data_IF_038328223587
#
_entry.id   IF_038328223587
#
_cell.length_a   1.000
_cell.length_b   1.000
_cell.length_c   1.000
_cell.angle_alpha   90.00
_cell.angle_beta   90.00
_cell.angle_gamma   90.00
#
_symmetry.space_group_name_H-M   'P 1'
#
loop_
_entity.id
_entity.type
_entity.pdbx_description
1 polymer ?
#
# COMPACT_ATOMS: atom_id res chain seq x y z
N UNK A 1 -63.70 7.09 -19.04
CA UNK A 1 -63.34 5.54 -19.05
C UNK A 1 -61.96 5.34 -18.48
N UNK A 2 -61.09 5.85 -19.01
CA UNK A 2 -59.53 5.14 -19.11
C UNK A 2 -59.08 5.75 -17.16
N UNK A 3 -59.34 6.76 -16.64
CA UNK A 3 -59.40 7.31 -15.62
C UNK A 3 -59.97 6.60 -14.50
N UNK A 4 -61.49 6.38 -14.75
CA UNK A 4 -61.94 5.38 -13.56
C UNK A 4 -61.51 4.24 -13.54
N UNK A 5 -61.11 3.42 -14.57
CA UNK A 5 -60.73 2.08 -14.45
C UNK A 5 -59.17 2.30 -13.74
N UNK A 6 -58.42 3.10 -13.78
CA UNK A 6 -56.64 3.14 -13.58
C UNK A 6 -57.62 3.17 -11.92
N UNK A 7 -58.17 4.18 -11.35
CA UNK A 7 -58.72 4.50 -9.63
C UNK A 7 -59.24 2.86 -9.22
N UNK A 8 -60.36 2.56 -10.22
CA UNK A 8 -61.25 0.99 -9.59
C UNK A 8 -59.94 0.18 -9.13
N UNK A 9 -58.83 0.17 -10.40
CA UNK A 9 -57.95 -1.15 -10.18
C UNK A 9 -56.87 -0.36 -8.99
N UNK A 10 -55.95 0.81 -7.96
CA UNK A 10 -55.69 1.00 -7.53
C UNK A 10 -56.38 0.67 -5.88
N UNK A 11 -57.46 1.14 -6.06
CA UNK A 11 -58.39 0.71 -4.83
C UNK A 11 -58.40 -0.70 -4.34
N UNK A 12 -58.53 -1.45 -5.73
CA UNK A 12 -58.38 -2.37 -5.56
C UNK A 12 -57.11 -3.34 -5.13
N UNK A 13 -56.34 -2.93 -5.46
CA UNK A 13 -54.93 -3.08 -4.82
C UNK A 13 -54.59 -2.84 -3.60
N UNK A 14 -54.71 -1.62 -3.44
CA UNK A 14 -55.23 -1.61 -1.90
C UNK A 14 -55.66 -1.94 -0.82
N UNK A 15 -56.88 -2.53 -1.18
CA UNK A 15 -58.03 -3.29 -0.19
C UNK A 15 -57.27 -4.96 -0.17
N UNK A 16 -56.63 -5.42 -1.17
CA UNK A 16 -55.78 -6.58 -1.26
C UNK A 16 -54.75 -6.55 -0.51
N UNK A 17 -53.68 -5.36 0.22
CA UNK A 17 -52.63 -5.07 0.44
C UNK A 17 -51.35 -5.36 -0.35
N UNK A 18 -51.67 -5.01 -1.66
CA UNK A 18 -50.98 -5.42 -3.21
C UNK A 18 -50.45 -4.22 -3.55
N UNK A 19 -50.48 -3.00 -2.98
CA UNK A 19 -50.00 -2.12 -3.47
C UNK A 19 -48.55 -2.35 -3.53
N UNK A 20 -47.56 -1.93 -4.16
CA UNK A 20 -46.06 -1.98 -4.60
C UNK A 20 -45.98 -1.02 -3.50
N UNK A 21 -45.26 -1.03 -2.70
CA UNK A 21 -44.36 -0.62 -1.83
C UNK A 21 -43.42 0.17 -2.47
N UNK A 22 -43.11 1.77 -2.95
CA UNK A 22 -42.34 2.58 -3.56
C UNK A 22 -40.93 2.02 -2.82
N UNK A 23 -40.39 1.17 -3.25
CA UNK A 23 -38.86 1.33 -2.68
C UNK A 23 -38.04 2.27 -3.33
N UNK A 24 -37.73 3.84 -2.01
CA UNK A 24 -36.63 4.27 -2.50
C UNK A 24 -35.46 3.57 -3.06
N UNK A 25 -34.80 4.03 -4.00
CA UNK A 25 -33.66 3.42 -4.89
C UNK A 25 -32.86 3.96 -4.10
N UNK A 26 -32.05 3.42 -3.31
CA UNK A 26 -30.73 4.69 -2.62
C UNK A 26 -29.37 4.11 -3.33
N UNK A 27 -28.92 5.07 -3.97
CA UNK A 27 -27.56 5.11 -4.82
C UNK A 27 -26.69 5.63 -3.71
N UNK A 28 -25.82 4.83 -3.23
CA UNK A 28 -24.64 5.00 -2.74
C UNK A 28 -23.53 5.29 -3.65
N UNK A 29 -22.94 6.28 -3.16
CA UNK A 29 -21.76 6.80 -4.42
C UNK A 29 -20.46 5.90 -3.13
N UNK A 30 -19.55 5.12 -4.03
CA UNK A 30 -18.48 4.55 -3.99
C UNK A 30 -17.43 5.75 -4.33
N UNK A 31 -16.72 6.04 -3.52
CA UNK A 31 -15.27 6.58 -3.53
C UNK A 31 -14.30 5.83 -4.08
N UNK A 32 -14.05 5.96 -5.10
CA UNK A 32 -12.77 4.97 -5.61
C UNK A 32 -11.07 5.74 -5.72
N UNK A 33 -11.37 6.78 -5.05
CA UNK A 33 -9.80 7.64 -4.34
C UNK A 33 -9.78 6.59 -3.30
N UNK A 34 -10.80 6.49 -2.43
CA UNK A 34 -10.64 5.55 -0.83
C UNK A 34 -9.90 4.14 -1.24
N UNK A 35 -10.50 3.72 -2.20
CA UNK A 35 -10.11 2.30 -2.77
C UNK A 35 -8.78 2.73 -3.48
N UNK A 36 -7.76 3.52 -4.24
CA UNK A 36 -6.54 3.51 -5.06
C UNK A 36 -6.01 3.47 -3.58
N UNK A 37 -5.94 4.86 -2.60
CA UNK A 37 -5.08 4.86 -1.31
C UNK A 37 -4.93 3.94 -0.52
N UNK A 38 -6.10 2.93 -0.85
CA UNK A 38 -5.88 1.82 0.50
C UNK A 38 -5.05 0.90 -0.27
N UNK A 39 -4.78 0.73 -1.60
CA UNK A 39 -4.06 -0.49 -2.28
C UNK A 39 -2.79 -0.26 -2.01
N UNK A 40 -2.96 1.49 -2.60
CA UNK A 40 -1.16 1.70 -2.79
C UNK A 40 -0.61 1.57 -1.26
N UNK A 41 -1.60 1.88 -0.21
CA UNK A 41 -1.18 2.06 1.02
C UNK A 41 -0.51 0.18 1.31
N UNK A 42 -1.48 -0.90 1.03
CA UNK A 42 -0.93 -2.02 1.18
C UNK A 42 0.06 -2.40 0.66
N UNK A 43 0.36 -2.09 -0.70
CA UNK A 43 1.83 -2.13 -1.30
C UNK A 43 2.93 -1.65 -0.39
N UNK A 44 3.38 0.46 -0.46
CA UNK A 44 3.88 0.47 0.63
C UNK A 44 4.22 -0.38 1.76
N UNK A 45 3.51 -0.90 2.39
CA UNK A 45 3.99 -1.68 3.54
C UNK A 45 4.18 -3.11 3.54
N UNK A 46 3.72 -3.63 2.22
CA UNK A 46 4.81 -5.00 1.55
C UNK A 46 5.97 -4.73 1.37
N UNK A 47 6.55 -3.20 0.22
CA UNK A 47 7.91 -3.20 0.04
C UNK A 47 8.76 -2.98 1.04
N UNK A 48 7.94 -1.99 1.97
CA UNK A 48 8.99 -1.75 3.09
C UNK A 48 9.29 -2.18 4.50
N UNK A 49 8.37 -3.25 4.59
CA UNK A 49 8.43 -4.57 5.36
C UNK A 49 9.45 -5.68 4.80
N UNK A 50 9.74 -6.01 3.95
CA UNK A 50 10.58 -6.70 3.20
C UNK A 50 12.24 -6.02 3.16
N UNK A 51 11.96 -4.76 2.74
CA UNK A 51 13.17 -3.68 3.12
C UNK A 51 13.68 -3.58 4.08
N UNK A 52 13.11 -4.10 5.55
CA UNK A 52 13.23 -3.71 7.18
C UNK A 52 13.71 -5.19 7.06
N UNK A 53 13.17 -6.27 7.05
CA UNK A 53 13.51 -7.23 7.33
C UNK A 53 15.27 -7.63 6.76
N UNK A 54 15.17 -7.53 5.18
CA UNK A 54 15.95 -7.54 4.42
C UNK A 54 17.50 -6.81 5.31
N UNK A 55 16.94 -5.69 5.60
CA UNK A 55 18.18 -4.81 6.22
C UNK A 55 18.77 -5.24 7.27
N UNK A 56 17.61 -5.68 8.65
CA UNK A 56 17.98 -6.28 9.52
C UNK A 56 18.42 -8.05 9.48
N UNK A 57 18.60 -8.49 8.48
CA UNK A 57 19.08 -9.83 7.82
C UNK A 57 20.57 -9.38 7.88
N UNK A 58 20.58 -8.63 6.75
CA UNK A 58 22.07 -7.76 6.19
C UNK A 58 22.87 -7.16 7.69
N UNK A 59 22.38 -6.92 9.20
CA UNK A 59 22.52 -5.98 9.93
C UNK A 59 23.47 -7.52 10.91
N UNK A 60 22.47 -8.37 10.97
CA UNK A 60 22.54 -9.58 11.94
C UNK A 60 23.66 -10.33 11.22
N UNK A 61 23.67 -10.48 10.17
CA UNK A 61 24.95 -11.71 9.19
C UNK A 61 26.48 -11.02 9.14
N UNK A 62 26.25 -9.46 9.23
CA UNK A 62 27.47 -8.69 9.68
C UNK A 62 28.28 -8.88 10.76
N UNK A 63 28.92 -9.86 11.12
CA UNK A 63 29.99 -9.61 12.06
C UNK A 63 30.86 -8.18 12.47
N UNK A 64 30.67 -7.51 12.13
CA UNK A 64 31.34 -6.52 11.19
C UNK A 64 30.92 -5.39 12.20
N UNK A 65 29.23 -5.44 12.13
CA UNK A 65 28.57 -4.53 13.07
C UNK A 65 27.93 -5.43 14.35
N UNK A 66 28.56 -4.82 15.47
CA UNK A 66 27.98 -4.98 16.60
C UNK A 66 26.40 -4.73 16.66
N UNK A 67 25.61 -5.59 16.31
CA UNK A 67 24.36 -5.63 16.40
C UNK A 67 24.33 -5.58 17.75
N UNK A 68 23.27 -3.74 18.26
CA UNK A 68 22.73 -3.44 19.16
C UNK A 68 21.33 -3.88 19.33
N UNK A 69 21.12 -4.73 20.20
CA UNK A 69 20.03 -5.58 20.99
C UNK A 69 19.10 -4.43 21.09
N UNK A 70 19.39 -3.29 21.45
CA UNK A 70 18.31 -2.70 21.51
C UNK A 70 17.44 -1.98 20.11
N UNK A 71 18.44 -1.79 18.37
CA UNK A 71 18.22 -1.17 17.35
C UNK A 71 17.20 -2.55 17.33
N UNK A 72 17.79 -3.78 17.27
CA UNK A 72 16.96 -5.10 16.71
C UNK A 72 15.74 -4.87 17.35
N UNK A 73 15.59 -4.78 18.30
CA UNK A 73 14.02 -4.81 19.42
C UNK A 73 13.27 -3.33 18.58
N UNK A 74 14.05 -2.66 18.59
CA UNK A 74 12.98 -1.00 17.69
C UNK A 74 12.80 -1.63 16.47
N UNK A 75 13.39 -2.50 15.18
CA UNK A 75 12.69 -2.76 14.29
C UNK A 75 11.97 -3.91 14.16
N UNK A 76 12.07 -4.51 15.18
CA UNK A 76 11.00 -5.85 14.96
C UNK A 76 9.41 -5.04 15.96
N UNK A 77 9.87 -4.04 17.15
CA UNK A 77 8.23 -3.06 17.10
C UNK A 77 7.57 -2.53 16.13
N UNK A 78 8.54 -1.52 15.17
CA UNK A 78 8.34 -1.14 14.19
C UNK A 78 7.38 -2.02 12.94
N UNK A 79 7.88 -3.08 12.58
CA UNK A 79 7.81 -3.57 12.08
C UNK A 79 6.64 -4.64 12.25
N UNK A 80 6.02 -4.64 13.44
CA UNK A 80 5.05 -5.67 14.11
C UNK A 80 3.85 -4.75 13.96
N UNK A 81 4.00 -2.96 14.21
CA UNK A 81 3.34 -1.82 13.81
C UNK A 81 2.95 -1.40 12.55
N UNK A 82 4.08 -1.89 11.47
CA UNK A 82 3.48 -1.91 10.21
C UNK A 82 2.22 -2.78 9.44
N UNK A 83 2.96 -3.98 10.03
CA UNK A 83 1.94 -4.98 9.45
C UNK A 83 0.47 -5.29 10.02
N UNK A 84 -0.20 -4.75 11.62
CA UNK A 84 -0.99 -4.74 12.13
C UNK A 84 -1.98 -3.44 11.42
N UNK A 85 -1.05 -2.71 10.71
CA UNK A 85 -2.38 -1.22 10.56
C UNK A 85 -2.04 -0.30 11.00
N UNK A 86 -1.32 -0.35 12.36
CA UNK A 86 -1.80 0.71 13.68
C UNK A 86 -1.29 2.25 12.92
N UNK A 87 -0.55 1.71 11.79
CA UNK A 87 0.74 3.49 11.20
C UNK A 87 -0.37 4.29 10.52
N UNK A 88 -0.16 5.97 10.43
CA UNK A 88 -1.23 6.47 9.71
C UNK A 88 -1.00 6.23 8.20
N UNK A 89 -0.95 6.40 7.28
CA UNK A 89 -1.22 6.55 5.77
C UNK A 89 0.14 7.13 5.83
N UNK A 90 -0.04 8.24 6.23
CA UNK A 90 0.71 9.29 5.94
C UNK A 90 2.50 9.30 6.96
N UNK A 91 2.35 8.45 7.53
CA UNK A 91 3.36 7.76 8.10
C UNK A 91 4.24 6.78 7.14
N UNK A 92 3.13 6.15 6.53
CA UNK A 92 3.69 5.16 5.79
C UNK A 92 4.20 5.87 4.60
N UNK A 93 3.86 6.34 4.13
CA UNK A 93 3.98 7.19 2.98
C UNK A 93 5.47 7.69 2.80
N UNK A 94 6.02 9.13 4.74
CA UNK A 94 7.42 9.21 4.58
C UNK A 94 8.67 7.71 4.46
N UNK A 95 7.85 6.87 5.13
CA UNK A 95 8.84 5.82 5.24
C UNK A 95 9.00 4.93 4.22
N UNK A 96 8.07 4.94 3.03
CA UNK A 96 8.68 4.39 1.48
C UNK A 96 9.24 5.63 1.09
N UNK A 97 8.96 7.18 1.08
CA UNK A 97 9.84 7.96 0.63
C UNK A 97 11.05 8.21 1.19
N UNK A 98 11.42 7.77 2.04
CA UNK A 98 12.99 7.35 3.00
C UNK A 98 13.54 6.16 2.39
N UNK A 99 12.71 5.59 2.01
CA UNK A 99 13.11 4.31 1.43
C UNK A 99 13.71 4.19 -0.14
N UNK A 100 12.81 5.02 -0.83
CA UNK A 100 13.44 5.37 -2.06
C UNK A 100 14.49 6.08 -2.25
N UNK A 101 14.84 7.11 -1.18
CA UNK A 101 15.95 8.00 -1.12
C UNK A 101 17.24 6.97 -0.72
N UNK A 102 17.14 6.03 -0.05
CA UNK A 102 18.06 5.22 0.32
C UNK A 102 18.84 4.28 -0.89
N UNK A 103 17.57 3.74 -1.40
CA UNK A 103 17.54 3.25 -2.80
C UNK A 103 18.67 3.66 -3.98
N UNK A 104 18.12 5.31 -4.22
CA UNK A 104 18.78 5.94 -4.94
C UNK A 104 19.80 6.39 -4.54
N UNK A 105 20.47 6.62 -3.64
CA UNK A 105 22.22 7.13 -3.12
C UNK A 105 22.86 5.62 -3.29
N UNK A 106 22.24 5.18 -3.25
CA UNK A 106 23.21 3.78 -3.39
C UNK A 106 23.32 3.14 -4.91
N UNK A 107 21.97 3.50 -5.20
CA UNK A 107 22.46 2.87 -6.95
C UNK A 107 22.99 4.36 -7.84
N UNK A 108 23.30 5.18 -7.08
CA UNK A 108 24.31 6.28 -7.73
C UNK A 108 25.61 6.38 -7.09
N UNK A 109 25.70 5.41 -5.92
CA UNK A 109 27.06 5.10 -5.64
C UNK A 109 27.67 3.85 -6.70
N UNK A 110 26.95 2.62 -6.79
CA UNK A 110 27.45 1.67 -7.45
C UNK A 110 27.64 2.17 -8.58
N UNK A 111 26.41 3.11 -9.69
CA UNK A 111 27.38 3.80 -11.21
C UNK A 111 28.75 4.23 -10.85
N UNK A 112 29.06 4.94 -10.04
CA UNK A 112 30.13 5.84 -9.59
C UNK A 112 31.11 4.50 -9.53
N UNK A 113 30.48 3.38 -9.14
CA UNK A 113 31.66 2.67 -8.61
C UNK A 113 32.37 1.48 -10.27
N UNK A 114 31.20 1.12 -10.80
CA UNK A 114 31.22 0.53 -11.71
C UNK A 114 31.70 1.50 -13.05
N UNK A 115 31.74 2.67 -13.23
CA UNK A 115 32.43 3.37 -13.85
C UNK A 115 33.90 4.07 -13.52
N UNK A 116 34.10 3.82 -12.67
CA UNK A 116 35.56 4.06 -11.90
C UNK A 116 36.19 2.48 -12.47
N UNK A 117 35.70 1.10 -12.17
CA UNK A 117 35.94 0.01 -12.57
C UNK A 117 36.13 0.08 -14.16
N UNK A 118 35.39 0.37 -14.87
CA UNK A 118 34.92 0.29 -16.49
C UNK A 118 37.00 1.63 -17.03
N UNK A 119 36.74 2.46 -16.24
CA UNK A 119 37.83 3.19 -16.40
C UNK A 119 39.06 2.39 -16.16
N UNK A 120 39.51 1.80 -14.63
CA UNK A 120 40.83 1.18 -14.09
C UNK A 120 41.36 0.48 -15.26
N UNK A 121 40.98 -0.26 -16.20
CA UNK A 121 41.70 -0.93 -17.14
C UNK A 121 42.08 -2.54 -16.52
N UNK A 122 41.33 -2.55 -15.79
CA UNK A 122 41.11 -4.37 -14.87
C UNK A 122 40.62 -5.35 -15.93
N UNK A 123 40.04 -5.00 -16.77
CA UNK A 123 39.17 -5.81 -17.84
C UNK A 123 39.66 -5.49 -19.59
N UNK A 124 40.57 -4.36 -19.85
CA UNK A 124 41.36 -4.42 -20.82
C UNK A 124 42.70 -5.24 -20.89
N UNK A 125 43.26 -6.10 -20.26
CA UNK A 125 44.45 -6.61 -20.59
C UNK A 125 44.27 -8.02 -21.50
N UNK A 126 43.83 -7.88 -22.48
CA UNK A 126 43.67 -9.32 -23.03
C UNK A 126 44.12 -9.04 -24.81
N UNK A 127 45.72 -8.90 -24.84
CA UNK A 127 46.61 -9.09 -26.70
C UNK A 127 46.80 -10.58 -25.91
#
# INVERSE_FOLDING_TARGET
RRKLKKKRHKEKLLSMGLMPRAAALEFTYQNHREEEDQDENKKRVAEFSEFLRRTAEIYVSDSSLHPDAHLSAVVEDLLTSILSGSKPPSVLKQLHDLQTLVELKKAESLEKSLTALNNSQILSAGD
#
